data_IF_277098357664
#
_entry.id   IF_277098357664
#
_cell.length_a   1.000
_cell.length_b   1.000
_cell.length_c   1.000
_cell.angle_alpha   90.00
_cell.angle_beta   90.00
_cell.angle_gamma   90.00
#
_symmetry.space_group_name_H-M   'P 1'
#
loop_
_entity.id
_entity.type
_entity.pdbx_description
1 polymer ?
#
# COMPACT_ATOMS: atom_id res chain seq x y z
N UNK A 1 22.56 -25.07 -12.28
CA UNK A 1 21.57 -24.53 -13.09
C UNK A 1 20.12 -24.69 -12.37
N UNK A 2 19.79 -23.73 -12.62
CA UNK A 2 18.64 -23.65 -11.73
C UNK A 2 17.08 -24.57 -12.09
N UNK A 3 16.42 -25.63 -12.20
CA UNK A 3 15.45 -26.34 -12.83
C UNK A 3 14.67 -25.37 -13.80
N UNK A 4 13.93 -25.56 -14.77
CA UNK A 4 13.65 -24.66 -16.04
C UNK A 4 11.91 -24.31 -15.03
N UNK A 5 11.43 -25.24 -14.09
CA UNK A 5 10.31 -24.68 -13.84
C UNK A 5 10.53 -23.62 -12.33
N UNK A 6 11.64 -23.52 -11.97
CA UNK A 6 11.60 -22.47 -10.49
C UNK A 6 11.90 -20.72 -11.71
N UNK A 7 11.03 -19.76 -11.31
CA UNK A 7 11.65 -18.78 -11.92
C UNK A 7 11.70 -17.64 -11.24
N UNK A 8 12.92 -16.66 -11.46
CA UNK A 8 13.31 -15.81 -10.45
C UNK A 8 12.31 -14.66 -10.36
N UNK A 9 12.92 -13.71 -9.50
CA UNK A 9 11.27 -12.88 -9.20
C UNK A 9 11.48 -11.82 -10.84
N UNK A 10 13.05 -11.27 -11.11
CA UNK A 10 13.06 -10.26 -12.37
C UNK A 10 12.30 -10.76 -13.91
N UNK A 11 12.28 -12.37 -13.63
CA UNK A 11 11.37 -12.96 -14.70
C UNK A 11 9.85 -13.22 -14.43
N UNK A 12 9.24 -12.66 -13.59
CA UNK A 12 8.11 -12.59 -13.42
C UNK A 12 7.51 -11.72 -14.31
N UNK A 13 7.11 -12.67 -15.68
CA UNK A 13 6.00 -11.90 -16.48
C UNK A 13 4.87 -12.16 -15.82
N UNK A 14 4.13 -11.76 -15.08
CA UNK A 14 2.74 -11.95 -14.72
C UNK A 14 1.72 -12.46 -15.11
N UNK A 15 1.83 -11.84 -16.36
CA UNK A 15 1.18 -11.87 -17.80
C UNK A 15 0.51 -13.38 -18.64
N UNK A 16 1.87 -14.17 -18.45
CA UNK A 16 2.28 -15.32 -18.81
C UNK A 16 1.84 -16.30 -18.29
N UNK A 17 1.30 -16.26 -17.18
CA UNK A 17 0.30 -17.20 -15.89
C UNK A 17 -0.81 -16.95 -16.04
N UNK A 18 -1.77 -18.33 -16.28
CA UNK A 18 -3.24 -18.32 -16.57
C UNK A 18 -3.84 -18.01 -14.59
N UNK A 19 -2.80 -18.57 -13.85
CA UNK A 19 -3.19 -18.30 -12.15
C UNK A 19 -1.93 -17.73 -11.42
N UNK A 20 -1.85 -16.71 -10.34
CA UNK A 20 -0.64 -16.92 -9.45
C UNK A 20 -1.24 -17.11 -8.23
N UNK A 21 -0.77 -18.46 -7.66
CA UNK A 21 -0.72 -19.20 -6.57
C UNK A 21 -0.28 -19.21 -5.07
N UNK A 22 -0.80 -18.25 -4.22
CA UNK A 22 -0.11 -18.44 -3.05
C UNK A 22 -0.35 -19.16 -2.25
N UNK A 23 0.04 -20.02 -1.29
CA UNK A 23 -0.23 -20.63 -0.30
C UNK A 23 -0.01 -20.50 0.65
N UNK A 24 1.01 -18.94 1.17
CA UNK A 24 0.71 -18.94 2.49
C UNK A 24 -0.75 -18.88 3.06
N UNK A 25 -0.71 -18.47 4.29
CA UNK A 25 -2.13 -18.43 5.28
C UNK A 25 -2.59 -16.67 4.96
N UNK A 26 -3.96 -17.12 4.95
CA UNK A 26 -4.78 -15.97 4.94
C UNK A 26 -4.61 -14.56 5.29
N UNK A 27 -4.02 -14.71 6.78
CA UNK A 27 -3.38 -13.58 7.24
C UNK A 27 -2.00 -13.11 6.52
N UNK A 28 -1.27 -13.92 5.89
CA UNK A 28 0.01 -13.53 5.10
C UNK A 28 -0.25 -12.63 3.80
N UNK A 29 -1.63 -13.44 3.42
CA UNK A 29 -2.36 -12.77 2.14
C UNK A 29 -2.59 -11.39 2.05
N UNK A 30 -3.29 -11.45 3.04
CA UNK A 30 -4.13 -10.30 3.47
C UNK A 30 -3.25 -9.29 3.92
N UNK A 31 -1.98 -9.35 4.14
CA UNK A 31 -1.08 -8.10 4.49
C UNK A 31 -0.45 -7.73 2.96
N UNK A 32 -0.19 -7.98 1.91
CA UNK A 32 0.41 -8.15 1.00
C UNK A 32 0.56 -9.40 0.67
N UNK A 33 0.20 -9.57 -1.51
CA UNK A 33 0.74 -10.35 -1.74
C UNK A 33 0.94 -10.08 -3.30
N UNK A 34 1.54 -10.98 -4.15
CA UNK A 34 1.70 -10.51 -5.53
C UNK A 34 0.46 -10.08 -6.31
N UNK A 35 0.35 -9.36 -7.49
CA UNK A 35 -0.80 -8.53 -7.69
C UNK A 35 -1.49 -9.56 -8.81
N UNK A 36 -2.49 -9.79 -8.72
CA UNK A 36 -3.56 -10.94 -9.26
C UNK A 36 -3.31 -12.32 -9.12
N UNK A 37 -2.75 -12.79 -7.43
CA UNK A 37 -2.41 -13.61 -6.84
C UNK A 37 -3.60 -14.04 -6.12
N UNK A 38 -4.27 -15.38 -6.07
CA UNK A 38 -5.46 -16.05 -5.45
C UNK A 38 -4.55 -16.87 -4.48
N UNK A 39 -5.82 -16.69 -3.19
CA UNK A 39 -4.79 -17.38 -2.18
C UNK A 39 -5.61 -18.80 -1.98
N UNK A 40 -4.56 -19.71 -2.31
CA UNK A 40 -5.07 -21.26 -1.90
C UNK A 40 -3.82 -22.08 -0.78
N UNK A 41 -4.27 -21.18 -0.02
CA UNK A 41 -3.29 -21.57 1.78
C UNK A 41 -2.90 -23.19 1.86
N UNK A 42 -1.61 -23.67 1.85
CA UNK A 42 -1.44 -24.74 2.38
C UNK A 42 -1.67 -25.12 3.48
N UNK A 43 -1.69 -23.74 4.58
CA UNK A 43 -2.48 -23.84 6.05
C UNK A 43 -3.20 -23.07 6.27
N UNK A 44 -4.05 -22.99 6.83
CA UNK A 44 -4.64 -21.76 7.44
C UNK A 44 -3.76 -20.78 8.77
N UNK A 45 -4.54 -20.38 9.29
CA UNK A 45 -3.56 -19.27 10.26
C UNK A 45 -3.36 -20.03 11.19
N UNK A 46 -4.43 -20.91 11.75
CA UNK A 46 -4.29 -22.12 13.33
C UNK A 46 -2.97 -22.74 12.86
N UNK A 47 -3.50 -23.08 12.00
CA UNK A 47 -2.52 -24.54 11.13
C UNK A 47 -1.09 -24.55 10.88
N UNK A 48 -0.65 -22.76 10.80
CA UNK A 48 0.60 -22.58 10.73
C UNK A 48 1.25 -22.31 11.64
N UNK A 49 0.11 -21.51 12.66
CA UNK A 49 0.87 -20.89 14.21
C UNK A 49 1.12 -22.66 14.95
N UNK A 50 0.18 -23.40 15.26
CA UNK A 50 0.42 -25.17 15.53
C UNK A 50 2.05 -25.60 14.80
N UNK A 51 1.82 -25.53 13.50
CA UNK A 51 3.46 -25.95 12.60
C UNK A 51 4.76 -25.30 13.26
N UNK A 52 4.25 -24.03 13.51
CA UNK A 52 5.82 -23.08 13.76
C UNK A 52 6.12 -23.34 15.17
N UNK A 53 5.14 -23.46 15.97
CA UNK A 53 5.61 -23.52 17.29
C UNK A 53 6.16 -24.76 17.68
N UNK A 54 5.17 -26.29 16.85
CA UNK A 54 6.21 -27.55 16.80
C UNK A 54 7.40 -27.39 16.25
N UNK A 55 8.19 -26.85 15.44
CA UNK A 55 8.81 -26.72 14.67
C UNK A 55 9.83 -25.76 15.83
N UNK A 56 9.37 -25.00 16.51
CA UNK A 56 10.36 -24.29 17.12
C UNK A 56 10.77 -25.14 19.03
N UNK A 57 9.59 -25.43 19.37
CA UNK A 57 9.52 -26.02 20.72
C UNK A 57 9.91 -27.92 20.65
N UNK A 58 9.30 -28.36 19.68
CA UNK A 58 10.15 -29.76 19.90
C UNK A 58 10.87 -30.47 18.90
N UNK A 59 11.11 -30.27 17.59
CA UNK A 59 11.80 -30.38 16.45
C UNK A 59 11.47 -29.98 14.77
N UNK A 60 11.96 -29.52 14.39
CA UNK A 60 11.84 -29.55 13.19
C UNK A 60 11.37 -30.74 11.95
N UNK A 61 12.04 -32.04 12.54
CA UNK A 61 11.63 -33.02 12.09
C UNK A 61 10.03 -33.08 12.44
N UNK A 62 9.29 -33.24 13.31
CA UNK A 62 7.84 -33.52 13.98
C UNK A 62 7.12 -32.44 13.34
N UNK A 63 7.41 -31.12 13.16
CA UNK A 63 6.96 -30.16 12.53
C UNK A 63 6.88 -30.72 11.25
N UNK A 64 7.74 -30.83 10.07
CA UNK A 64 7.77 -31.58 8.98
C UNK A 64 6.31 -32.64 8.67
N UNK A 65 6.41 -33.72 9.71
CA UNK A 65 5.70 -34.83 9.90
C UNK A 65 4.03 -34.35 9.85
N UNK A 66 4.13 -33.23 11.05
CA UNK A 66 2.51 -32.70 10.51
C UNK A 66 2.47 -31.67 9.67
N UNK A 67 3.46 -31.11 8.90
CA UNK A 67 3.13 -30.05 7.69
C UNK A 67 2.43 -30.90 6.79
N UNK A 68 3.26 -31.97 6.70
CA UNK A 68 2.95 -32.89 5.28
C UNK A 68 1.85 -33.50 5.63
N UNK A 69 1.36 -34.21 6.24
CA UNK A 69 -0.12 -34.26 6.14
C UNK A 69 -1.23 -33.40 6.34
N UNK A 70 -0.86 -32.05 6.49
CA UNK A 70 -2.07 -30.47 6.10
C UNK A 70 -1.83 -30.46 4.81
N UNK A 71 -0.29 -30.12 4.60
CA UNK A 71 0.17 -29.69 2.75
C UNK A 71 -0.97 -31.12 2.25
N UNK A 72 -0.79 -32.18 2.55
CA UNK A 72 -1.24 -33.15 1.24
C UNK A 72 -2.62 -32.86 1.31
N UNK A 73 -3.74 -32.74 2.69
CA UNK A 73 -5.50 -32.37 2.46
C UNK A 73 -5.20 -31.12 1.79
N UNK A 74 -4.48 -30.26 2.72
CA UNK A 74 -5.55 -28.87 2.07
C UNK A 74 -4.48 -29.16 0.47
N UNK A 75 -3.45 -29.58 -0.04
CA UNK A 75 -3.88 -29.28 -1.65
C UNK A 75 -4.52 -30.26 -2.30
N UNK A 76 -5.03 -31.16 -1.84
CA UNK A 76 -6.20 -32.40 -1.92
C UNK A 76 -7.41 -31.35 -2.36
N UNK A 77 -7.70 -30.92 -1.11
CA UNK A 77 -9.23 -29.82 -1.17
C UNK A 77 -8.93 -28.90 -2.64
N UNK A 78 -7.98 -27.66 -2.46
CA UNK A 78 -7.60 -27.11 -3.41
C UNK A 78 -8.25 -27.59 -4.68
N UNK A 79 -7.27 -28.83 -5.29
CA UNK A 79 -7.44 -29.61 -6.08
C UNK A 79 -8.73 -29.92 -6.66
N UNK A 80 -9.30 -30.43 -6.02
CA UNK A 80 -10.78 -30.85 -6.30
C UNK A 80 -11.73 -29.67 -6.29
N UNK A 81 -11.73 -28.76 -5.56
CA UNK A 81 -12.63 -27.40 -5.49
C UNK A 81 -12.26 -26.35 -6.33
N UNK A 82 -10.85 -25.83 -6.58
CA UNK A 82 -10.47 -24.71 -7.62
C UNK A 82 -10.19 -25.42 -8.89
N UNK A 83 -8.96 -26.37 -9.04
CA UNK A 83 -8.18 -26.80 -10.45
C UNK A 83 -8.64 -27.52 -11.02
N UNK A 84 -9.69 -28.46 -10.84
CA UNK A 84 -10.34 -29.70 -11.55
C UNK A 84 -10.36 -29.13 -12.73
N UNK A 85 -11.36 -28.44 -13.25
CA UNK A 85 -12.00 -28.23 -14.23
C UNK A 85 -10.99 -27.24 -15.38
N UNK A 86 -9.47 -27.14 -14.87
CA UNK A 86 -8.39 -26.25 -15.77
C UNK A 86 -8.22 -27.23 -16.59
N UNK A 87 -7.71 -27.06 -17.96
CA UNK A 87 -7.85 -27.72 -19.00
C UNK A 87 -5.75 -28.03 -18.95
N UNK A 88 -5.33 -29.32 -19.99
CA UNK A 88 -4.11 -29.59 -19.76
C UNK A 88 -3.30 -28.73 -19.89
N UNK A 89 -3.48 -27.49 -21.08
CA UNK A 89 -2.60 -26.27 -20.75
C UNK A 89 -2.76 -25.29 -20.22
N UNK A 90 -3.16 -25.19 -18.38
CA UNK A 90 -3.08 -24.06 -17.71
C UNK A 90 -1.63 -24.29 -16.76
N UNK A 91 -1.30 -23.29 -16.72
CA UNK A 91 0.05 -23.17 -16.26
C UNK A 91 -0.05 -21.98 -15.09
N UNK A 92 -0.09 -22.24 -14.00
CA UNK A 92 0.15 -21.75 -12.72
C UNK A 92 1.24 -21.25 -12.13
N UNK A 93 1.79 -20.67 -11.59
CA UNK A 93 2.89 -19.78 -10.92
C UNK A 93 2.59 -19.80 -9.25
N UNK A 94 3.34 -20.59 -8.66
CA UNK A 94 2.97 -21.53 -7.11
C UNK A 94 4.48 -20.77 -6.12
N UNK A 95 4.02 -19.63 -5.31
CA UNK A 95 4.39 -19.10 -4.31
C UNK A 95 4.26 -19.62 -2.57
N UNK A 96 4.92 -19.72 -2.03
CA UNK A 96 5.02 -19.21 -0.87
C UNK A 96 5.94 -18.01 -0.08
N UNK A 97 6.12 -17.98 1.01
CA UNK A 97 6.75 -17.01 2.03
C UNK A 97 8.43 -17.07 1.10
N UNK A 98 9.12 -18.20 1.03
CA UNK A 98 10.50 -18.27 0.52
C UNK A 98 10.70 -18.98 -0.70
N UNK A 99 9.84 -19.53 -1.16
CA UNK A 99 9.50 -20.50 -2.36
C UNK A 99 9.94 -22.04 -1.85
N UNK A 100 9.91 -22.20 -0.63
CA UNK A 100 10.28 -23.26 0.26
C UNK A 100 9.04 -24.72 0.06
N UNK A 101 8.86 -25.56 1.23
CA UNK A 101 8.10 -26.62 0.80
C UNK A 101 6.81 -26.57 0.61
N UNK A 102 6.57 -25.51 1.58
CA UNK A 102 4.95 -25.03 1.26
C UNK A 102 4.81 -25.16 -0.36
N UNK A 103 4.95 -24.27 -0.84
CA UNK A 103 4.75 -24.02 -2.35
C UNK A 103 5.26 -25.26 -3.53
N UNK A 104 6.75 -25.86 -2.47
CA UNK A 104 7.50 -27.03 -3.59
C UNK A 104 6.03 -28.11 -3.73
N UNK A 105 5.23 -28.13 -2.63
CA UNK A 105 4.65 -29.68 -2.21
C UNK A 105 3.47 -29.42 -2.53
N UNK A 106 2.47 -28.21 -3.21
CA UNK A 106 1.85 -28.24 -4.56
C UNK A 106 2.35 -28.30 -5.65
N UNK A 107 3.48 -27.32 -6.39
CA UNK A 107 3.93 -27.62 -7.38
C UNK A 107 4.06 -29.09 -7.75
N UNK A 108 4.52 -29.89 -7.17
CA UNK A 108 4.90 -31.11 -7.30
C UNK A 108 3.78 -31.76 -7.77
N UNK A 109 2.94 -31.66 -6.94
CA UNK A 109 1.65 -32.28 -7.31
C UNK A 109 0.61 -31.78 -8.16
N UNK A 110 0.71 -30.35 -8.86
CA UNK A 110 -0.17 -30.04 -9.91
C UNK A 110 1.22 -30.03 -11.10
N UNK A 111 2.52 -30.65 -11.20
CA UNK A 111 3.42 -31.29 -12.39
C UNK A 111 2.92 -32.81 -12.48
N UNK A 112 2.41 -33.25 -11.52
CA UNK A 112 2.26 -34.83 -11.45
C UNK A 112 1.18 -34.86 -12.27
N UNK A 113 -0.17 -34.35 -12.14
CA UNK A 113 -1.33 -34.05 -12.41
C UNK A 113 -1.15 -33.97 -14.17
N UNK A 114 0.22 -33.42 -14.91
CA UNK A 114 0.18 -32.93 -15.77
C UNK A 114 0.21 -31.42 -16.26
N UNK A 115 0.24 -30.50 -15.41
CA UNK A 115 0.19 -29.50 -15.52
C UNK A 115 1.39 -28.36 -15.92
N UNK A 116 1.65 -27.34 -16.12
CA UNK A 116 3.25 -26.58 -16.28
C UNK A 116 3.70 -25.63 -15.28
N UNK A 117 3.04 -26.28 -14.00
CA UNK A 117 3.28 -25.57 -12.90
C UNK A 117 4.39 -24.79 -12.45
N UNK A 118 4.76 -23.88 -12.29
CA UNK A 118 6.13 -23.21 -12.27
C UNK A 118 5.97 -23.37 -10.47
N UNK A 119 7.31 -22.42 -9.99
CA UNK A 119 7.48 -21.75 -8.71
C UNK A 119 8.40 -20.56 -8.57
N UNK A 120 7.92 -19.73 -7.45
CA UNK A 120 8.54 -18.39 -7.61
C UNK A 120 9.79 -18.88 -6.95
N UNK A 121 11.00 -18.67 -7.65
CA UNK A 121 12.30 -18.44 -6.75
C UNK A 121 12.45 -17.81 -5.52
N UNK A 122 12.68 -18.33 -4.29
CA UNK A 122 12.80 -17.16 -3.10
C UNK A 122 11.24 -16.63 -2.61
N UNK A 123 10.09 -17.26 -3.23
CA UNK A 123 8.95 -16.86 -2.98
C UNK A 123 8.63 -15.46 -2.85
N UNK A 124 7.59 -14.81 -1.77
CA UNK A 124 7.58 -13.53 -1.23
C UNK A 124 7.98 -12.85 -0.85
N UNK A 125 8.87 -12.99 -0.23
CA UNK A 125 9.91 -12.67 -0.17
C UNK A 125 10.92 -12.34 -1.28
N UNK A 126 11.41 -12.52 -2.44
CA UNK A 126 12.53 -12.41 -3.08
C UNK A 126 11.75 -11.09 -3.97
N UNK A 127 10.30 -11.86 -4.19
CA UNK A 127 9.35 -10.40 -4.77
C UNK A 127 9.30 -9.21 -3.93
N UNK A 128 9.28 -8.93 -2.72
CA UNK A 128 9.27 -7.78 -2.12
C UNK A 128 10.60 -7.01 -2.35
N UNK A 129 12.21 -7.93 -2.21
CA UNK A 129 12.77 -7.57 -2.82
C UNK A 129 13.28 -6.72 -4.26
N UNK A 130 11.88 -7.21 -5.28
CA UNK A 130 12.00 -6.77 -6.40
C UNK A 130 11.61 -5.43 -6.47
N UNK A 131 10.00 -5.61 -5.82
CA UNK A 131 8.87 -4.69 -5.64
C UNK A 131 10.26 -3.49 -5.39
N UNK A 132 10.96 -3.46 -4.69
CA UNK A 132 12.13 -2.19 -3.69
C UNK A 132 12.89 -2.21 -4.61
N UNK A 133 13.50 -3.02 -5.30
CA UNK A 133 14.84 -3.14 -5.98
C UNK A 133 13.97 -1.89 -7.79
N UNK A 134 13.05 -2.37 -7.89
CA UNK A 134 12.75 -1.75 -9.45
C UNK A 134 11.95 -0.44 -8.64
N UNK A 135 11.51 -0.15 -7.68
CA UNK A 135 11.15 1.34 -7.19
C UNK A 135 12.10 2.01 -7.50
N UNK A 136 13.07 2.01 -7.05
CA UNK A 136 14.48 2.26 -6.87
C UNK A 136 15.08 2.43 -8.38
N UNK A 137 14.90 1.59 -9.17
CA UNK A 137 15.11 1.46 -10.04
C UNK A 137 14.44 2.77 -11.59
N UNK A 138 13.34 2.57 -11.34
CA UNK A 138 12.06 2.92 -11.89
C UNK A 138 11.82 4.58 -11.56
N UNK A 139 12.04 4.89 -10.44
CA UNK A 139 11.49 6.63 -9.99
C UNK A 139 12.30 7.50 -10.38
N UNK A 140 13.99 7.18 -10.78
CA UNK A 140 14.77 8.43 -10.80
C UNK A 140 14.61 8.63 -12.27
N UNK A 141 13.93 7.98 -12.68
CA UNK A 141 13.72 7.89 -14.53
C UNK A 141 12.85 8.50 -15.00
N UNK A 142 12.12 8.99 -14.45
CA UNK A 142 10.23 9.47 -14.67
C UNK A 142 10.55 10.88 -14.30
N UNK A 143 9.64 11.58 -15.77
CA UNK A 143 9.64 13.20 -15.17
C UNK A 143 8.82 13.59 -13.80
N UNK A 144 9.00 13.79 -12.70
CA UNK A 144 8.19 14.00 -12.01
C UNK A 144 8.03 15.72 -12.21
N UNK A 145 6.42 16.45 -11.95
CA UNK A 145 6.07 17.39 -11.62
C UNK A 145 5.24 17.56 -10.43
N UNK A 146 5.03 18.03 -9.64
CA UNK A 146 4.87 17.96 -7.59
C UNK A 146 4.16 19.14 -7.99
N UNK A 147 2.86 19.16 -7.51
CA UNK A 147 1.94 19.55 -7.25
C UNK A 147 2.25 20.03 -5.47
N UNK A 148 2.83 21.96 -5.65
CA UNK A 148 3.16 22.15 -4.02
C UNK A 148 1.97 23.20 -3.95
N UNK A 149 1.09 22.48 -2.99
CA UNK A 149 0.01 23.77 -2.17
C UNK A 149 0.00 23.31 -0.63
N UNK A 150 -0.55 24.98 0.14
CA UNK A 150 -0.87 24.32 1.30
C UNK A 150 -2.21 23.46 1.45
N UNK A 151 -2.36 23.44 2.81
CA UNK A 151 -3.70 21.70 2.82
C UNK A 151 -5.14 23.09 2.86
N UNK A 152 -5.89 22.09 1.97
CA UNK A 152 -7.10 22.52 1.33
C UNK A 152 -7.02 23.34 0.13
N UNK A 153 -5.58 23.52 -0.94
CA UNK A 153 -5.80 23.79 -1.98
C UNK A 153 -6.20 23.34 -2.87
N UNK A 154 -7.02 21.83 -2.60
CA UNK A 154 -7.52 21.13 -3.96
C UNK A 154 -6.69 20.19 -4.29
N UNK A 155 -5.47 19.99 -3.96
CA UNK A 155 -4.30 19.12 -4.85
C UNK A 155 -4.68 17.72 -5.06
N UNK A 156 -5.28 16.61 -4.65
CA UNK A 156 -6.09 15.82 -4.40
C UNK A 156 -7.00 15.79 -6.40
N UNK A 157 -7.58 16.43 -6.16
CA UNK A 157 -8.54 17.07 -7.22
C UNK A 157 -8.38 16.94 -8.52
N UNK A 158 -6.75 18.18 -8.83
CA UNK A 158 -6.48 18.49 -9.52
C UNK A 158 -5.55 17.80 -10.37
N UNK A 159 -4.73 16.61 -9.29
CA UNK A 159 -4.23 15.29 -9.79
C UNK A 159 -5.76 14.46 -10.38
N UNK A 160 -6.75 14.17 -9.74
CA UNK A 160 -7.72 13.30 -10.35
C UNK A 160 -8.34 13.76 -12.14
N UNK A 161 -7.89 15.36 -11.79
CA UNK A 161 -8.80 15.85 -13.03
C UNK A 161 -7.83 15.85 -14.53
N UNK A 162 -6.43 15.72 -13.89
CA UNK A 162 -5.04 15.26 -14.93
C UNK A 162 -5.64 14.15 -14.77
N UNK A 163 -5.33 13.08 -13.84
CA UNK A 163 -5.86 11.47 -14.10
C UNK A 163 -6.71 11.51 -15.40
N UNK A 164 -7.92 12.04 -15.12
CA UNK A 164 -9.30 11.86 -16.42
C UNK A 164 -9.14 11.95 -17.09
N UNK A 165 -8.23 13.31 -17.98
CA UNK A 165 -7.48 13.51 -19.02
C UNK A 165 -6.54 13.04 -19.82
N UNK A 166 -6.32 11.46 -19.09
CA UNK A 166 -5.44 10.85 -19.52
C UNK A 166 -3.78 11.19 -19.17
N UNK A 167 -3.40 11.94 -18.44
CA UNK A 167 -2.21 12.07 -17.50
C UNK A 167 -2.14 11.20 -16.93
N UNK A 168 -0.40 10.88 -16.31
CA UNK A 168 -0.21 10.27 -15.74
C UNK A 168 0.41 10.54 -14.14
N UNK A 169 -0.37 9.95 -13.28
CA UNK A 169 -0.60 10.36 -12.25
C UNK A 169 -0.10 9.22 -10.54
N UNK A 170 0.67 9.89 -9.85
CA UNK A 170 0.97 9.03 -8.73
C UNK A 170 0.17 9.92 -7.73
N UNK A 171 -0.96 8.99 -7.00
CA UNK A 171 -1.48 9.84 -6.21
C UNK A 171 -1.80 8.94 -4.84
N UNK A 172 -0.55 9.80 -4.11
CA UNK A 172 -0.11 8.57 -3.03
C UNK A 172 -0.77 8.75 -1.66
N UNK A 173 -2.11 9.86 -1.94
CA UNK A 173 -2.91 9.52 -0.31
C UNK A 173 -4.01 8.71 -0.98
N UNK A 174 -4.27 8.35 -1.78
CA UNK A 174 -5.23 7.25 -2.93
C UNK A 174 -4.63 5.99 -2.63
N UNK A 175 -3.62 5.38 -3.06
CA UNK A 175 -2.46 4.39 -2.20
C UNK A 175 -2.60 3.78 -0.83
N UNK A 176 -2.35 5.13 0.08
CA UNK A 176 -2.20 4.95 1.34
C UNK A 176 -3.82 5.19 2.16
N UNK A 177 -4.73 5.27 1.35
CA UNK A 177 -6.27 5.65 2.25
C UNK A 177 -6.34 6.34 3.36
N UNK A 178 -5.83 7.67 2.44
CA UNK A 178 -5.61 8.35 4.00
C UNK A 178 -5.00 9.82 3.31
N UNK A 179 -5.75 10.98 3.68
CA UNK A 179 -5.55 12.52 3.05
C UNK A 179 -4.29 13.10 3.71
N UNK A 180 -3.09 12.53 3.54
CA UNK A 180 -1.89 13.66 4.46
C UNK A 180 -1.72 13.86 5.52
N UNK A 181 -2.88 14.08 6.35
CA UNK A 181 -2.70 14.97 7.47
C UNK A 181 -3.35 14.09 8.59
N UNK A 182 -3.17 15.10 9.98
CA UNK A 182 -3.63 15.00 11.21
C UNK A 182 -5.11 14.39 10.99
N UNK A 183 -5.76 15.06 10.40
CA UNK A 183 -7.27 14.43 10.46
C UNK A 183 -7.34 13.54 9.08
N UNK A 184 -6.76 13.55 8.47
CA UNK A 184 -6.45 12.72 7.22
C UNK A 184 -7.37 11.31 7.16
N UNK A 185 -7.89 10.76 8.43
CA UNK A 185 -8.01 9.27 8.10
C UNK A 185 -9.73 9.43 7.66
N UNK A 186 -9.69 8.32 6.44
CA UNK A 186 -10.77 8.54 5.65
C UNK A 186 -11.62 7.24 6.62
N UNK A 187 -12.98 7.95 7.27
CA UNK A 187 -13.80 6.72 7.79
C UNK A 187 -13.79 5.16 7.20
N UNK A 188 -14.43 4.43 8.20
CA UNK A 188 -14.24 2.89 7.37
C UNK A 188 -13.48 2.59 6.29
N UNK A 189 -12.40 3.14 5.93
CA UNK A 189 -11.23 2.57 5.44
C UNK A 189 -9.87 2.79 5.78
N UNK A 190 -9.73 1.55 6.55
CA UNK A 190 -8.54 1.13 6.99
C UNK A 190 -6.83 1.46 6.05
N UNK A 191 -5.89 2.22 6.47
CA UNK A 191 -4.84 2.41 5.77
C UNK A 191 -4.57 1.07 5.26
N UNK A 192 -3.53 0.61 4.19
CA UNK A 192 -2.73 -0.55 3.83
C UNK A 192 -1.97 -0.82 4.71
N UNK A 193 -1.64 -1.85 4.98
CA UNK A 193 -0.04 -2.28 5.12
C UNK A 193 1.11 -1.35 4.12
N UNK A 194 2.11 -1.81 5.00
CA UNK A 194 3.90 -0.81 4.14
C UNK A 194 3.78 -1.44 2.85
N UNK A 195 3.90 -2.78 3.26
CA UNK A 195 4.21 -3.87 2.16
C UNK A 195 3.03 -3.55 1.21
N UNK A 196 1.66 -3.32 1.09
CA UNK A 196 0.55 -3.46 -0.16
C UNK A 196 1.03 -1.73 -0.69
N UNK A 197 0.71 -0.89 0.14
CA UNK A 197 1.45 0.39 -0.12
C UNK A 197 2.54 0.09 -0.52
N UNK A 198 3.33 -0.27 -0.74
CA UNK A 198 5.25 0.04 -1.88
C UNK A 198 4.63 -1.04 -2.90
N UNK A 199 3.66 -1.90 -2.77
CA UNK A 199 3.28 -2.28 -4.17
C UNK A 199 2.71 -2.02 -5.16
N UNK A 200 1.63 -1.34 -4.42
CA UNK A 200 0.58 -0.96 -5.37
C UNK A 200 1.56 0.75 -6.06
N UNK A 201 2.74 1.23 -5.11
CA UNK A 201 3.34 1.91 -5.75
C UNK A 201 4.26 2.10 -7.05
N UNK A 202 4.88 0.60 -7.28
CA UNK A 202 5.68 -0.03 -7.79
C UNK A 202 4.49 -0.31 -8.73
N UNK A 203 3.89 -0.88 -8.46
CA UNK A 203 2.29 -1.51 -10.02
C UNK A 203 2.12 -0.05 -10.61
N UNK A 204 1.86 1.37 -9.78
CA UNK A 204 1.65 2.59 -11.09
C UNK A 204 2.88 2.58 -12.03
N UNK A 205 4.16 2.59 -10.93
CA UNK A 205 5.28 3.14 -11.47
C UNK A 205 5.59 2.24 -13.11
N UNK A 206 5.41 1.04 -13.07
CA UNK A 206 5.36 0.58 -14.26
C UNK A 206 4.79 0.46 -15.37
N UNK A 207 3.57 1.31 -14.94
CA UNK A 207 2.54 1.95 -16.33
C UNK A 207 3.04 2.97 -16.96
N UNK A 208 4.02 4.12 -16.19
CA UNK A 208 3.88 5.45 -16.55
C UNK A 208 5.16 4.70 -18.02
N UNK A 209 5.06 5.81 -19.16
CA UNK A 209 5.58 6.07 -20.38
C UNK A 209 6.80 7.04 -19.33
N UNK A 210 8.06 6.85 -19.52
CA UNK A 210 9.09 7.94 -19.16
C UNK A 210 9.33 9.37 -19.93
N UNK A 211 8.41 8.83 -21.42
CA UNK A 211 9.13 10.18 -22.30
C UNK A 211 7.58 11.42 -21.49
N UNK A 212 6.78 10.73 -21.10
CA UNK A 212 5.66 11.41 -20.60
C UNK A 212 5.60 12.20 -19.22
N UNK A 213 5.44 13.46 -18.66
CA UNK A 213 5.26 14.18 -17.30
C UNK A 213 4.28 12.56 -16.31
N UNK A 214 5.16 12.88 -15.11
CA UNK A 214 4.14 12.08 -14.36
C UNK A 214 3.78 13.21 -13.35
N UNK A 215 2.55 13.55 -12.92
CA UNK A 215 2.05 14.52 -11.90
C UNK A 215 1.61 13.57 -10.06
N UNK A 216 2.31 14.28 -9.42
CA UNK A 216 2.36 14.20 -8.03
C UNK A 216 2.01 15.20 -6.95
N UNK A 217 1.77 14.87 -5.64
CA UNK A 217 1.39 15.92 -4.93
C UNK A 217 3.12 15.82 -3.88
N UNK A 218 3.06 17.07 -3.35
CA UNK A 218 3.90 17.33 -2.47
C UNK A 218 3.77 17.15 -0.66
N UNK A 219 4.03 15.61 -0.54
CA UNK A 219 3.73 14.70 0.43
C UNK A 219 5.07 14.83 1.30
N UNK A 220 4.74 14.66 2.88
CA UNK A 220 5.43 14.47 3.54
C UNK A 220 6.05 12.90 3.42
N UNK A 221 6.97 12.39 4.72
CA UNK A 221 8.03 11.62 4.24
C UNK A 221 7.24 10.16 5.05
N UNK A 222 5.85 10.59 5.83
CA UNK A 222 4.87 9.75 5.73
C UNK A 222 3.23 10.07 5.22
N UNK A 223 2.68 9.27 5.11
CA UNK A 223 1.01 9.37 5.00
C UNK A 223 0.44 8.77 6.03
N UNK A 224 -0.32 9.22 7.36
CA UNK A 224 -0.70 8.65 8.42
C UNK A 224 0.50 7.46 8.63
N UNK A 225 0.32 6.35 8.81
CA UNK A 225 1.22 5.24 9.80
C UNK A 225 2.10 4.59 8.70
N UNK A 226 2.41 5.04 6.80
CA UNK A 226 3.23 4.86 5.89
C UNK A 226 4.17 5.69 6.08
N UNK A 227 5.43 4.90 5.12
CA UNK A 227 6.22 5.74 5.18
C UNK A 227 6.76 5.54 3.57
N UNK A 228 6.62 6.73 3.15
CA UNK A 228 7.53 6.68 1.22
C UNK A 228 8.92 6.12 1.31
N UNK A 229 8.71 4.74 0.55
CA UNK A 229 10.48 4.29 0.15
C UNK A 229 11.09 6.08 -0.40
N UNK A 230 12.37 5.84 0.57
CA UNK A 230 13.20 6.77 -0.40
C UNK A 230 13.23 6.97 -1.76
N UNK A 231 13.86 6.08 -1.99
CA UNK A 231 13.75 5.65 -3.81
C UNK A 231 13.22 6.41 -4.51
N UNK A 232 11.75 6.98 -4.19
CA UNK A 232 10.91 7.47 -4.36
C UNK A 232 10.76 8.81 -4.38
N UNK A 233 11.00 9.05 -2.75
CA UNK A 233 10.68 10.14 -2.00
C UNK A 233 12.16 11.40 -2.76
N UNK A 234 13.33 10.92 -3.06
CA UNK A 234 14.33 11.59 -3.66
C UNK A 234 13.86 12.01 -4.67
N UNK A 235 13.43 11.40 -5.95
CA UNK A 235 13.28 11.86 -6.70
C UNK A 235 12.15 12.62 -6.59
N UNK A 236 10.50 12.94 -5.91
CA UNK A 236 9.76 13.64 -6.57
C UNK A 236 10.12 15.07 -5.24
N UNK A 237 11.22 14.79 -4.81
CA UNK A 237 11.67 16.32 -3.99
C UNK A 237 12.54 17.03 -5.01
N UNK A 238 13.21 16.16 -6.04
CA UNK A 238 14.17 17.49 -7.27
C UNK A 238 12.73 17.16 -8.03
N UNK A 239 11.48 16.86 -8.14
CA UNK A 239 10.75 16.97 -9.26
C UNK A 239 10.22 18.43 -9.41
N UNK A 240 9.94 19.00 -10.75
CA UNK A 240 9.29 20.05 -11.22
C UNK A 240 8.19 20.79 -10.17
N UNK A 241 8.10 21.11 -9.50
CA UNK A 241 7.06 22.43 -8.80
C UNK A 241 6.40 23.28 -9.22
N UNK A 242 5.23 22.48 -9.34
CA UNK A 242 4.01 23.49 -9.92
C UNK A 242 3.36 24.33 -8.22
N UNK A 243 3.59 25.58 -8.22
CA UNK A 243 2.44 25.93 -7.31
C UNK A 243 1.36 26.49 -6.99
N UNK A 244 0.69 25.93 -6.75
CA UNK A 244 -0.83 26.40 -6.43
C UNK A 244 -1.50 27.47 -5.54
N UNK A 245 -1.37 28.25 -5.48
CA UNK A 245 -2.00 29.45 -4.89
C UNK A 245 -4.01 29.29 -5.05
N UNK A 246 -4.16 29.41 -4.04
CA UNK A 246 -5.50 29.28 -3.30
C UNK A 246 -5.63 30.38 -1.77
N UNK A 247 -6.87 31.01 -2.37
CA UNK A 247 -7.09 31.96 -1.16
C UNK A 247 -7.81 31.42 0.05
N UNK A 248 -7.22 31.85 1.01
CA UNK A 248 -7.73 31.08 2.56
C UNK A 248 -9.20 31.03 2.70
N UNK A 249 -9.86 31.57 2.06
CA UNK A 249 -11.71 31.66 1.77
C UNK A 249 -11.65 30.45 0.80
N UNK A 250 -11.58 30.43 -0.02
CA UNK A 250 -11.56 29.01 -0.91
C UNK A 250 -10.94 27.86 -0.57
N UNK A 251 -9.93 27.61 0.60
CA UNK A 251 -9.51 26.56 1.06
C UNK A 251 -10.34 26.40 1.99
N UNK A 252 -10.78 27.38 2.83
CA UNK A 252 -11.83 27.18 3.94
C UNK A 252 -13.48 26.31 3.69
N UNK A 253 -13.91 26.66 2.18
CA UNK A 253 -14.79 26.16 1.61
C UNK A 253 -14.73 25.13 1.16
N UNK A 254 -13.49 24.53 0.71
CA UNK A 254 -13.22 23.24 -0.03
C UNK A 254 -13.39 22.31 1.20
N UNK A 255 -12.11 22.60 2.39
CA UNK A 255 -12.47 21.75 3.22
C UNK A 255 -13.76 21.66 4.22
N UNK A 256 -14.87 22.34 4.16
CA UNK A 256 -16.21 22.26 4.78
C UNK A 256 -16.80 21.44 3.93
N UNK A 257 -16.57 21.53 2.58
CA UNK A 257 -17.37 20.39 1.61
C UNK A 257 -16.41 18.94 1.54
N UNK A 258 -15.39 18.75 1.98
CA UNK A 258 -14.52 17.47 1.31
C UNK A 258 -14.51 16.75 3.19
N UNK A 259 -14.68 17.33 4.23
CA UNK A 259 -14.44 16.86 5.10
C UNK A 259 -15.86 16.83 5.82
N UNK A 260 -17.21 16.46 5.67
CA UNK A 260 -18.31 16.66 6.35
C UNK A 260 -18.28 15.38 7.30
N UNK A 261 -17.67 14.63 7.74
CA UNK A 261 -17.65 13.59 8.24
C UNK A 261 -16.91 14.07 9.68
N UNK A 262 -16.20 14.78 9.63
CA UNK A 262 -15.37 15.20 10.33
C UNK A 262 -17.09 16.38 11.77
N UNK A 263 -17.39 16.91 10.90
CA UNK A 263 -18.42 17.77 11.47
C UNK A 263 -19.67 17.23 12.16
N UNK A 264 -19.87 15.99 11.89
CA UNK A 264 -20.78 14.63 12.40
C UNK A 264 -20.15 13.63 13.42
N UNK A 265 -18.81 13.77 13.65
CA UNK A 265 -18.26 13.06 14.65
C UNK A 265 -17.32 13.73 15.56
N UNK A 266 -17.85 15.03 15.81
CA UNK A 266 -17.26 15.65 16.94
C UNK A 266 -16.36 14.96 18.06
N UNK A 267 -16.70 13.92 18.66
CA UNK A 267 -15.87 13.15 19.93
C UNK A 267 -14.80 12.87 19.16
N UNK A 268 -14.49 12.18 17.60
CA UNK A 268 -13.80 11.65 17.38
C UNK A 268 -12.63 12.85 17.04
N UNK A 269 -13.50 13.88 16.56
CA UNK A 269 -12.33 15.35 16.07
C UNK A 269 -11.65 15.69 17.37
N UNK A 270 -12.46 16.12 18.17
CA UNK A 270 -12.18 16.72 19.78
C UNK A 270 -10.46 15.35 20.02
N UNK A 271 -11.17 14.46 20.04
CA UNK A 271 -9.78 13.36 20.41
C UNK A 271 -8.75 13.47 19.20
N UNK A 272 -9.01 13.88 18.49
CA UNK A 272 -8.07 14.05 17.17
C UNK A 272 -6.83 15.37 17.46
N UNK A 273 -7.52 16.42 17.76
CA UNK A 273 -7.11 17.86 18.12
C UNK A 273 -6.46 17.91 19.09
N UNK A 274 -6.66 16.73 20.23
CA UNK A 274 -5.86 17.05 21.43
C UNK A 274 -4.47 16.15 21.64
N UNK A 275 -4.18 15.39 20.20
CA UNK A 275 -2.75 15.35 19.82
C UNK A 275 -2.29 16.60 19.07
N UNK A 276 -2.79 17.44 19.25
CA UNK A 276 -1.79 18.55 18.87
C UNK A 276 -1.71 18.97 19.88
N UNK A 277 -1.95 19.40 21.50
CA UNK A 277 -1.99 20.08 22.50
C UNK A 277 -0.40 20.39 22.93
N UNK A 278 0.32 19.85 22.59
CA UNK A 278 2.38 19.78 22.82
C UNK A 278 2.49 20.84 22.30
N UNK A 279 2.07 20.91 21.12
CA UNK A 279 2.37 21.61 19.99
C UNK A 279 1.87 23.12 20.07
N UNK A 280 0.75 23.00 20.40
CA UNK A 280 -0.28 24.18 20.47
C UNK A 280 -0.71 25.28 21.45
N UNK A 281 -0.17 24.30 22.79
CA UNK A 281 -0.49 24.49 24.01
C UNK A 281 -2.24 24.10 24.00
N UNK A 282 -2.54 24.06 25.29
CA UNK A 282 -3.72 23.82 26.42
C UNK A 282 -5.16 24.81 25.55
N UNK A 283 -4.55 26.00 25.59
CA UNK A 283 -5.76 27.14 25.90
C UNK A 283 -5.78 27.64 24.23
N UNK A 284 -5.16 26.92 23.07
CA UNK A 284 -5.67 26.80 21.70
C UNK A 284 -6.83 25.48 21.38
N UNK A 285 -6.54 24.52 22.18
CA UNK A 285 -6.90 23.19 22.17
C UNK A 285 -8.44 24.38 22.54
N UNK A 286 -8.74 24.37 23.95
CA UNK A 286 -10.01 24.98 24.61
C UNK A 286 -10.81 25.74 23.44
N UNK A 287 -9.83 26.71 23.04
CA UNK A 287 -10.59 27.59 22.28
C UNK A 287 -10.76 26.91 20.75
N UNK A 288 -10.82 25.61 20.34
CA UNK A 288 -11.26 25.09 19.34
C UNK A 288 -12.39 24.23 19.88
N UNK A 289 -11.76 23.85 20.68
CA UNK A 289 -13.35 22.70 21.57
C UNK A 289 -14.70 23.65 21.49
N UNK A 290 -14.64 25.27 22.33
CA UNK A 290 -15.53 25.90 22.12
C UNK A 290 -16.25 26.24 20.59
N UNK A 291 -15.32 26.16 19.60
CA UNK A 291 -15.75 26.34 18.27
C UNK A 291 -16.93 25.09 17.97
N UNK A 292 -16.09 24.20 17.85
CA UNK A 292 -17.12 22.63 17.96
C UNK A 292 -18.27 22.79 18.64
N UNK A 293 -18.45 23.19 20.02
CA UNK A 293 -19.87 22.85 20.44
C UNK A 293 -20.67 24.12 20.02
N UNK A 294 -20.03 25.48 19.59
CA UNK A 294 -20.98 26.20 19.11
C UNK A 294 -21.28 25.52 17.49
N UNK A 295 -20.85 24.99 16.91
CA UNK A 295 -20.60 24.78 15.41
C UNK A 295 -19.91 25.60 14.36
N UNK A 296 -19.23 26.44 14.87
CA UNK A 296 -18.70 27.83 14.37
C UNK A 296 -17.10 27.03 13.53
N UNK A 297 -17.93 26.24 12.24
CA UNK A 297 -16.90 25.84 11.67
C UNK A 297 -15.94 26.09 10.65
N UNK A 298 -16.53 27.57 9.84
CA UNK A 298 -15.31 28.12 8.79
C UNK A 298 -14.66 28.79 10.02
N UNK A 299 -14.86 29.48 10.80
CA UNK A 299 -13.45 29.73 12.25
C UNK A 299 -12.94 29.06 12.67
N UNK A 300 -12.91 27.42 12.71
CA UNK A 300 -12.11 26.76 12.98
C UNK A 300 -11.42 26.06 11.97
N UNK A 301 -11.75 25.89 11.41
CA UNK A 301 -11.47 25.66 9.86
C UNK A 301 -10.23 26.44 9.55
N UNK A 302 -10.34 27.59 9.91
CA UNK A 302 -9.31 28.85 9.62
C UNK A 302 -8.34 28.81 10.55
N UNK A 303 -8.93 28.81 11.60
CA UNK A 303 -7.75 28.99 12.65
C UNK A 303 -7.12 27.44 12.86
N UNK A 304 -7.71 26.18 12.19
CA UNK A 304 -6.47 25.12 11.96
C UNK A 304 -5.25 25.56 10.96
N UNK A 305 -6.02 26.03 9.60
CA UNK A 305 -4.91 26.79 8.86
C UNK A 305 -3.81 27.40 9.43
N UNK A 306 -3.98 28.73 9.74
CA UNK A 306 -3.74 29.34 10.73
C UNK A 306 -2.59 29.04 11.06
N UNK A 307 -2.65 28.36 12.17
CA UNK A 307 -1.86 27.78 13.60
C UNK A 307 -1.42 26.44 13.33
N UNK A 308 -1.56 25.57 12.71
CA UNK A 308 -1.20 24.35 12.29
C UNK A 308 -0.58 24.26 11.07
N UNK A 309 -1.44 24.26 9.85
CA UNK A 309 -0.83 23.31 8.97
C UNK A 309 -0.15 24.43 8.10
N UNK A 310 -0.56 25.69 7.79
CA UNK A 310 0.26 26.71 7.24
C UNK A 310 1.95 26.89 7.62
N UNK A 311 2.11 27.13 9.00
CA UNK A 311 3.34 27.25 9.27
C UNK A 311 3.89 25.86 9.06
N UNK A 312 3.39 24.59 9.47
CA UNK A 312 4.07 23.60 8.69
C UNK A 312 4.70 23.28 7.06
N UNK A 313 3.35 23.81 6.87
CA UNK A 313 3.58 23.82 5.01
C UNK A 313 4.57 24.55 4.60
N UNK A 314 5.15 25.63 5.44
CA UNK A 314 6.19 26.70 5.04
C UNK A 314 7.73 26.38 4.98
N UNK A 315 7.73 25.63 6.36
CA UNK A 315 8.60 25.37 7.07
C UNK A 315 8.61 23.77 5.94
N UNK A 316 7.90 23.10 5.46
CA UNK A 316 8.54 21.84 4.46
C UNK A 316 8.53 22.39 3.39
N UNK A 317 7.97 23.17 2.80
CA UNK A 317 8.62 23.66 1.06
C UNK A 317 10.06 24.15 1.30
N UNK A 318 10.19 25.26 2.12
CA UNK A 318 11.83 25.50 2.42
C UNK A 318 12.71 24.59 2.44
N UNK A 319 12.59 23.62 2.96
CA UNK A 319 13.64 22.11 3.23
C UNK A 319 13.72 21.48 2.33
N UNK A 320 12.12 21.06 1.31
CA UNK A 320 12.32 19.58 0.66
C UNK A 320 12.37 19.92 -0.90
N UNK A 321 11.60 20.52 -1.08
CA UNK A 321 10.91 21.12 -2.46
C UNK A 321 11.41 22.83 -3.01
N UNK A 322 11.81 22.75 -3.69
CA UNK A 322 12.65 24.16 -4.44
C UNK A 322 12.05 24.18 -5.82
#
# INVERSE_FOLDING_TARGET
MNPSWQIPPHAIGLAQYDAIIDTRTPAEFAQDHIPGAINCPVFSNDERARVGTLYKQVSPFEARKLGATLVARNVADHIAQHFHSHPKHWRPLVYCWRGGQRSGAMQIILRQIGWQADKLAGGYKAFRHHVIEQTAHIAPQLRWHILCAATGSGKTRILQAIAAQGGQVLDLEQLAAHKGSVLGAVPHTPQPSQKAFETAIWQQLQRFNPALPVFAEAESRKIGNLQIPEPLLLPLRSGHCIDIEASTAARVDFLLRDYPYLQQDTTSLTTQLKRLKERLGKQTIADWEALIERQQWPELVNELLAKHYDPLYHQSQHKNYQ
#
